data_IF_211475329298
#
_entry.id   IF_211475329298
#
_cell.length_a   1.000
_cell.length_b   1.000
_cell.length_c   1.000
_cell.angle_alpha   90.00
_cell.angle_beta   90.00
_cell.angle_gamma   90.00
#
_symmetry.space_group_name_H-M   'P 1'
#
loop_
_entity.id
_entity.type
_entity.pdbx_description
1 polymer ?
#
# COMPACT_ATOMS: atom_id res chain seq x y z
N UNK A 1 22.59 78.26 14.22
CA UNK A 1 22.29 77.29 13.09
C UNK A 1 23.15 75.84 13.91
N UNK A 2 22.46 75.16 14.47
CA UNK A 2 22.21 74.01 15.35
C UNK A 2 22.91 72.62 14.44
N UNK A 3 23.84 72.36 14.26
CA UNK A 3 24.03 70.92 13.32
C UNK A 3 24.00 70.25 13.94
N UNK A 4 22.92 69.09 14.04
CA UNK A 4 22.25 67.55 14.22
C UNK A 4 23.69 66.79 14.21
N UNK A 5 24.18 65.90 15.42
CA UNK A 5 24.75 64.84 14.92
C UNK A 5 24.57 63.91 15.91
N UNK A 6 23.45 63.20 14.94
CA UNK A 6 22.81 61.75 15.72
C UNK A 6 23.89 60.66 15.87
N UNK A 7 23.73 59.81 17.11
CA UNK A 7 24.01 58.89 17.55
C UNK A 7 23.58 57.28 16.95
N UNK A 8 23.99 57.26 15.39
CA UNK A 8 23.61 56.05 15.09
C UNK A 8 24.48 54.81 15.36
N UNK A 9 24.16 54.46 16.54
CA UNK A 9 24.68 52.40 17.30
C UNK A 9 23.69 51.58 16.46
N UNK A 10 24.06 51.04 15.39
CA UNK A 10 23.72 49.64 15.47
C UNK A 10 23.95 49.13 14.34
N UNK A 11 25.44 48.81 13.95
CA UNK A 11 25.28 47.67 13.33
C UNK A 11 25.42 46.57 14.03
N UNK A 12 24.50 45.55 13.30
CA UNK A 12 24.62 43.67 14.27
C UNK A 12 25.68 43.15 13.53
N UNK A 13 26.63 43.14 14.53
CA UNK A 13 28.02 42.25 13.92
C UNK A 13 27.34 40.91 13.99
N UNK A 14 27.05 40.38 12.93
CA UNK A 14 27.07 39.24 12.17
C UNK A 14 28.09 38.59 12.45
N UNK A 15 28.52 37.76 13.51
CA UNK A 15 29.79 36.80 13.47
C UNK A 15 30.01 35.73 12.50
N UNK A 16 30.88 36.25 11.66
CA UNK A 16 30.89 35.32 10.41
C UNK A 16 32.27 34.78 11.03
N UNK A 17 32.33 33.36 10.84
CA UNK A 17 33.34 32.28 10.94
C UNK A 17 34.10 32.61 9.50
N UNK A 18 35.40 32.52 10.04
CA UNK A 18 36.66 32.18 9.14
C UNK A 18 36.20 31.26 8.09
N UNK A 19 36.54 31.19 6.88
CA UNK A 19 36.92 29.91 5.73
C UNK A 19 38.01 28.67 6.42
N UNK A 20 37.15 27.81 6.79
CA UNK A 20 38.69 26.95 7.25
C UNK A 20 37.73 26.65 9.18
N UNK A 21 37.69 27.60 9.70
CA UNK A 21 37.38 27.12 11.10
C UNK A 21 36.82 26.43 11.76
N UNK A 22 37.77 25.65 12.56
CA UNK A 22 37.07 24.03 13.20
C UNK A 22 36.68 24.38 14.50
N UNK A 23 34.92 24.28 14.80
CA UNK A 23 34.60 24.44 16.07
C UNK A 23 35.09 23.52 16.68
N UNK A 24 35.42 24.00 18.22
CA UNK A 24 35.99 22.97 19.52
C UNK A 24 34.73 21.51 19.93
N UNK A 25 33.84 21.42 18.86
CA UNK A 25 32.63 20.64 19.19
C UNK A 25 33.09 19.66 17.61
N UNK A 26 33.53 19.80 16.98
CA UNK A 26 34.05 18.99 15.28
C UNK A 26 34.19 17.68 16.35
N UNK A 27 33.42 16.58 16.01
CA UNK A 27 33.40 15.03 15.89
C UNK A 27 32.90 14.49 17.77
N UNK A 28 32.68 15.58 18.50
CA UNK A 28 31.97 15.37 19.88
C UNK A 28 30.99 14.69 19.62
N UNK A 29 30.32 13.33 20.17
CA UNK A 29 29.36 13.02 19.92
C UNK A 29 28.25 13.62 21.10
N UNK A 30 27.38 14.12 21.37
CA UNK A 30 26.30 14.37 21.95
C UNK A 30 25.93 13.16 22.66
N UNK A 31 26.50 12.99 24.30
CA UNK A 31 25.45 12.17 25.41
C UNK A 31 24.17 11.90 24.68
N UNK A 32 24.14 10.24 25.63
CA UNK A 32 22.88 9.84 25.00
C UNK A 32 21.41 10.54 25.93
N UNK A 33 21.52 11.21 27.25
CA UNK A 33 20.86 11.73 27.69
C UNK A 33 20.13 13.06 27.37
N UNK A 34 21.35 13.83 26.50
CA UNK A 34 21.09 14.73 26.13
C UNK A 34 20.66 14.75 24.36
N UNK A 35 20.96 13.82 23.80
CA UNK A 35 19.83 13.35 22.85
C UNK A 35 18.32 12.76 22.83
N UNK A 36 18.37 12.23 23.99
CA UNK A 36 17.20 12.06 24.65
C UNK A 36 16.17 13.33 25.13
N UNK A 37 17.06 13.88 25.49
CA UNK A 37 16.04 15.66 26.45
C UNK A 37 15.66 16.18 25.26
N UNK A 38 16.45 16.36 24.09
CA UNK A 38 16.25 16.62 22.39
C UNK A 38 15.32 16.82 21.93
N UNK A 39 15.14 15.22 21.57
CA UNK A 39 14.24 14.22 21.27
C UNK A 39 12.92 14.64 22.04
N UNK A 40 12.81 14.67 23.15
CA UNK A 40 11.67 14.98 23.78
C UNK A 40 10.62 16.07 23.83
N UNK A 41 11.55 17.35 23.69
CA UNK A 41 11.18 18.64 23.35
C UNK A 41 10.72 18.66 22.46
N UNK A 42 11.24 18.33 20.99
CA UNK A 42 11.39 18.28 19.70
C UNK A 42 9.36 17.53 19.06
N UNK A 43 9.13 16.50 19.99
CA UNK A 43 8.40 15.54 19.93
C UNK A 43 7.35 16.33 20.60
N UNK A 44 7.52 17.05 21.48
CA UNK A 44 6.17 17.55 22.40
C UNK A 44 6.07 18.74 21.38
N UNK A 45 7.23 19.82 20.73
CA UNK A 45 6.85 20.73 19.54
C UNK A 45 5.54 20.32 18.56
N UNK A 46 6.28 18.95 18.59
CA UNK A 46 5.28 18.34 16.92
C UNK A 46 3.71 18.14 17.32
N UNK A 47 3.52 18.16 18.60
CA UNK A 47 2.63 17.46 19.47
C UNK A 47 1.75 18.69 19.54
N UNK A 48 2.19 20.44 19.18
CA UNK A 48 1.23 21.61 19.43
C UNK A 48 0.55 21.88 17.85
N UNK A 49 -0.33 21.90 17.83
CA UNK A 49 -1.36 22.29 16.44
C UNK A 49 -0.63 23.05 15.72
N UNK A 50 -0.55 24.76 16.86
CA UNK A 50 -0.16 26.02 15.69
C UNK A 50 1.53 25.82 15.44
N UNK A 51 2.19 25.28 15.77
CA UNK A 51 3.69 24.94 15.54
C UNK A 51 3.44 23.62 14.25
N UNK A 52 2.67 23.00 14.21
CA UNK A 52 2.44 21.63 12.70
C UNK A 52 2.52 22.59 11.41
N UNK A 53 1.29 23.55 12.44
CA UNK A 53 0.39 23.97 11.13
C UNK A 53 1.74 25.16 10.16
N UNK A 54 2.10 26.17 11.24
CA UNK A 54 3.37 27.02 10.71
C UNK A 54 4.60 26.49 10.06
N UNK A 55 4.91 24.89 10.66
CA UNK A 55 6.15 24.43 9.90
C UNK A 55 5.83 24.03 8.95
N UNK A 56 4.14 23.73 8.35
CA UNK A 56 3.56 23.11 7.09
C UNK A 56 3.69 24.49 6.15
N UNK A 57 2.95 25.19 6.53
CA UNK A 57 2.82 26.71 5.69
C UNK A 57 4.35 27.17 5.22
N UNK A 58 5.91 26.57 6.26
CA UNK A 58 6.68 27.70 6.01
C UNK A 58 7.17 26.98 4.96
N UNK A 59 7.35 25.30 4.83
CA UNK A 59 8.02 23.86 3.75
C UNK A 59 6.64 24.44 2.49
N UNK A 60 5.34 24.83 2.36
CA UNK A 60 4.57 24.72 1.52
C UNK A 60 5.24 25.80 0.30
N UNK A 61 4.92 24.21 -1.02
CA UNK A 61 5.48 25.43 -2.48
C UNK A 61 7.37 25.44 -2.30
N UNK A 62 8.00 24.81 -1.71
CA UNK A 62 9.29 24.98 -1.52
C UNK A 62 10.26 23.73 -1.89
N UNK A 63 11.02 24.18 -3.13
CA UNK A 63 12.24 23.06 -4.10
C UNK A 63 13.06 22.73 -2.83
N UNK A 64 13.13 21.04 -2.55
CA UNK A 64 14.08 20.73 -1.80
C UNK A 64 15.24 21.24 -2.60
N UNK A 65 16.74 21.62 -2.28
CA UNK A 65 18.12 21.59 -2.57
C UNK A 65 18.57 20.24 -2.71
N UNK A 66 17.73 19.22 -2.78
CA UNK A 66 18.04 17.97 -3.01
C UNK A 66 17.13 17.78 -4.85
N UNK A 67 16.02 18.33 -4.55
CA UNK A 67 15.41 18.15 -5.88
C UNK A 67 16.57 17.58 -7.37
N UNK A 68 16.41 16.85 -8.31
CA UNK A 68 16.58 16.25 -8.91
C UNK A 68 18.62 15.93 -8.91
N UNK A 69 19.21 15.51 -7.70
CA UNK A 69 20.33 15.28 -7.44
C UNK A 69 20.30 13.72 -6.95
N UNK A 70 21.15 13.18 -7.68
CA UNK A 70 21.11 11.51 -7.12
C UNK A 70 22.02 11.36 -6.44
N UNK A 71 21.54 10.65 -5.75
CA UNK A 71 22.54 9.46 -4.50
C UNK A 71 23.73 8.85 -5.32
N UNK A 72 25.08 9.25 -4.72
CA UNK A 72 26.35 8.37 -4.94
C UNK A 72 25.88 6.71 -4.98
N UNK A 73 26.73 5.63 -5.79
CA UNK A 73 26.66 4.56 -5.77
C UNK A 73 26.58 3.73 -4.54
N UNK A 74 27.78 4.40 -3.60
CA UNK A 74 28.54 4.24 -2.57
C UNK A 74 26.85 4.49 -1.27
N UNK A 75 26.29 5.35 -1.45
CA UNK A 75 25.57 5.86 -0.55
C UNK A 75 24.27 4.97 -0.62
N UNK A 76 23.87 4.45 -1.93
CA UNK A 76 22.82 3.59 -2.20
C UNK A 76 22.48 2.50 -2.31
N UNK A 77 24.56 1.84 -1.53
CA UNK A 77 24.60 0.28 -1.41
C UNK A 77 24.28 0.49 0.13
N UNK A 78 24.87 1.67 1.08
CA UNK A 78 24.71 1.92 2.56
C UNK A 78 23.09 1.81 2.86
N UNK A 79 22.36 2.21 1.71
CA UNK A 79 20.49 1.89 1.99
C UNK A 79 20.20 0.48 1.79
N UNK A 80 20.70 0.31 0.58
CA UNK A 80 20.30 -1.24 0.40
C UNK A 80 20.61 -2.66 1.44
N UNK A 81 21.91 -2.25 1.76
CA UNK A 81 22.30 -3.54 3.20
C UNK A 81 21.50 -2.94 3.85
N UNK A 82 20.84 -1.76 4.64
CA UNK A 82 20.59 -1.70 5.79
C UNK A 82 19.01 -1.55 5.63
N UNK A 83 18.19 -1.56 4.34
CA UNK A 83 16.86 -2.03 4.16
C UNK A 83 16.55 -3.79 3.80
N UNK A 84 17.92 -4.34 3.81
CA UNK A 84 17.77 -5.77 3.10
C UNK A 84 17.13 -6.76 4.64
N UNK A 85 16.32 -7.35 4.17
CA UNK A 85 15.71 -8.49 5.37
C UNK A 85 14.13 -7.80 6.00
N UNK A 86 14.02 -6.44 6.25
CA UNK A 86 13.00 -5.50 6.88
C UNK A 86 11.98 -5.81 6.39
N UNK A 87 10.95 -7.00 7.21
CA UNK A 87 9.64 -7.01 6.99
C UNK A 87 8.81 -5.82 7.86
N UNK A 88 7.87 -5.53 7.10
CA UNK A 88 6.95 -4.96 7.51
C UNK A 88 5.83 -5.41 8.51
N UNK A 89 5.02 -4.55 9.87
CA UNK A 89 4.25 -5.29 10.25
C UNK A 89 2.68 -5.64 9.72
N UNK A 90 2.21 -6.45 9.79
CA UNK A 90 1.08 -6.50 9.20
C UNK A 90 0.08 -5.22 9.40
N UNK A 91 0.04 -4.54 10.49
CA UNK A 91 -0.67 -3.24 11.12
C UNK A 91 -0.30 -2.35 9.92
N UNK A 92 1.45 -2.22 9.92
CA UNK A 92 1.74 -1.17 8.64
C UNK A 92 1.33 -1.33 7.34
N UNK A 93 1.19 -2.50 7.11
CA UNK A 93 1.04 -3.19 5.42
C UNK A 93 -0.48 -2.55 5.39
N UNK A 94 -1.02 -2.83 6.39
CA UNK A 94 -2.64 -2.59 6.15
C UNK A 94 -2.97 -0.70 5.99
N UNK A 95 -1.87 -0.71 6.98
CA UNK A 95 -2.04 1.30 6.81
C UNK A 95 -1.41 1.88 6.13
N UNK A 96 -0.64 1.53 4.85
CA UNK A 96 -0.36 1.86 3.55
C UNK A 96 -1.39 1.43 2.70
N UNK A 97 -2.09 0.41 2.66
CA UNK A 97 -2.62 -0.06 1.81
C UNK A 97 -4.19 0.77 1.61
N UNK A 98 -4.75 1.28 2.87
CA UNK A 98 -5.74 2.14 3.10
C UNK A 98 -5.25 3.72 3.09
N UNK A 99 -4.19 4.09 3.09
CA UNK A 99 -4.19 4.99 2.73
C UNK A 99 -3.81 5.52 1.35
N UNK A 100 -3.70 4.05 0.51
CA UNK A 100 -3.76 4.88 -1.33
C UNK A 100 -5.21 4.23 -1.90
N UNK A 101 -6.05 4.24 -1.37
CA UNK A 101 -7.18 3.36 -1.84
C UNK A 101 -8.38 4.10 -2.05
N UNK A 102 -9.30 4.22 -3.14
CA UNK A 102 -10.51 4.66 -3.73
C UNK A 102 -9.53 6.16 -3.56
N UNK A 103 -10.60 7.30 -3.09
CA UNK A 103 -10.69 8.68 -3.47
C UNK A 103 -9.27 9.15 -2.63
N UNK A 104 -8.72 8.28 -2.18
CA UNK A 104 -7.41 8.90 -1.65
C UNK A 104 -6.12 8.27 -2.59
N UNK A 105 -6.43 7.62 -3.80
CA UNK A 105 -5.53 7.62 -4.64
C UNK A 105 -5.65 8.33 -5.85
N UNK A 106 -4.31 9.01 -6.01
CA UNK A 106 -4.25 10.36 -6.79
C UNK A 106 -4.97 9.93 -8.43
N UNK A 107 -4.86 8.86 -8.96
CA UNK A 107 -5.30 8.15 -10.12
C UNK A 107 -6.84 7.65 -10.12
N UNK A 108 -7.68 8.19 -8.64
CA UNK A 108 -9.15 7.83 -8.37
C UNK A 108 -9.93 8.04 -9.31
N UNK A 109 -11.12 7.41 -10.60
CA UNK A 109 -11.94 7.72 -11.37
C UNK A 109 -12.91 8.12 -11.06
N UNK A 110 -13.38 8.07 -9.67
CA UNK A 110 -14.91 8.26 -9.20
C UNK A 110 -15.36 6.91 -9.07
N UNK A 111 -14.59 5.47 -9.11
CA UNK A 111 -15.31 4.22 -9.00
C UNK A 111 -15.69 3.59 -10.26
N UNK A 112 -15.25 4.03 -11.56
CA UNK A 112 -15.31 3.62 -12.63
C UNK A 112 -15.81 2.16 -12.83
N UNK A 113 -15.10 1.09 -12.04
CA UNK A 113 -15.18 -0.46 -12.15
C UNK A 113 -16.51 -0.64 -11.45
N UNK A 114 -17.17 -1.66 -12.69
CA UNK A 114 -18.93 -2.15 -12.13
C UNK A 114 -18.54 -2.97 -11.02
N UNK A 115 -19.74 -2.81 -10.37
CA UNK A 115 -19.97 -3.43 -9.03
C UNK A 115 -19.70 -5.06 -9.29
N UNK A 116 -20.06 -5.85 -10.43
CA UNK A 116 -19.72 -7.26 -10.14
C UNK A 116 -18.29 -7.44 -10.14
N UNK A 117 -17.54 -6.79 -11.30
CA UNK A 117 -16.00 -7.12 -11.11
C UNK A 117 -15.21 -6.79 -9.95
N UNK A 118 -16.05 -5.84 -9.10
CA UNK A 118 -15.32 -5.30 -7.51
C UNK A 118 -15.64 -6.70 -6.77
N UNK A 119 -17.02 -6.96 -6.98
CA UNK A 119 -17.33 -8.31 -5.92
C UNK A 119 -16.36 -9.40 -6.38
N UNK A 120 -15.96 -9.63 -7.60
CA UNK A 120 -15.24 -11.11 -8.01
C UNK A 120 -14.05 -10.32 -7.45
N UNK A 121 -13.23 -9.35 -7.67
CA UNK A 121 -11.59 -9.36 -7.45
C UNK A 121 -11.72 -9.08 -5.57
N UNK A 122 -12.99 -8.89 -5.34
CA UNK A 122 -12.78 -9.09 -3.53
C UNK A 122 -12.31 -10.21 -2.97
N UNK A 123 -12.04 -9.93 -1.37
CA UNK A 123 -11.41 -10.91 -0.49
C UNK A 123 -12.42 -12.20 -0.39
N UNK A 124 -13.40 -11.79 -0.15
CA UNK A 124 -15.11 -12.85 -0.09
C UNK A 124 -14.36 -13.64 -1.33
N UNK A 125 -14.36 -13.41 -2.49
CA UNK A 125 -14.48 -14.16 -3.75
C UNK A 125 -13.54 -15.03 -3.69
N UNK A 126 -12.07 -14.80 -3.31
CA UNK A 126 -10.77 -15.23 -3.26
C UNK A 126 -10.74 -16.14 -2.30
N UNK A 127 -11.76 -16.03 -0.83
CA UNK A 127 -11.96 -16.72 -0.07
C UNK A 127 -12.56 -17.83 -0.27
N UNK A 128 -13.60 -17.74 -0.97
CA UNK A 128 -14.72 -18.80 -1.72
C UNK A 128 -14.02 -19.78 -2.12
N UNK A 129 -13.22 -19.06 -3.37
CA UNK A 129 -12.72 -19.79 -3.94
C UNK A 129 -11.96 -20.80 -3.86
N UNK A 130 -10.99 -20.78 -2.66
CA UNK A 130 -9.78 -21.09 -1.73
C UNK A 130 -10.44 -22.23 -1.20
N UNK A 131 -12.01 -21.64 -0.66
CA UNK A 131 -12.59 -23.22 0.42
C UNK A 131 -13.10 -24.18 -0.87
N UNK A 132 -13.17 -23.73 -1.93
CA UNK A 132 -13.80 -24.65 -3.21
C UNK A 132 -12.68 -25.89 -3.00
N UNK A 133 -11.23 -25.27 -3.48
CA UNK A 133 -10.39 -25.73 -4.02
C UNK A 133 -9.58 -27.12 -2.91
N UNK A 134 -9.78 -26.22 -1.16
CA UNK A 134 -9.28 -26.93 -0.38
C UNK A 134 -9.82 -28.24 -0.05
N UNK A 135 -11.75 -28.09 -0.20
CA UNK A 135 -12.50 -29.24 -0.03
C UNK A 135 -12.17 -29.80 -0.97
N UNK A 136 -12.37 -29.18 -2.71
CA UNK A 136 -12.20 -30.73 -3.35
C UNK A 136 -10.44 -30.84 -3.80
N UNK A 137 -9.87 -31.03 -2.99
CA UNK A 137 -8.85 -31.46 -2.58
C UNK A 137 -7.69 -31.10 -3.65
N UNK A 138 -7.60 -29.66 -4.10
CA UNK A 138 -7.18 -29.34 -5.58
C UNK A 138 -6.64 -30.18 -6.64
N UNK A 139 -7.92 -30.75 -6.43
CA UNK A 139 -7.96 -31.44 -8.26
C UNK A 139 -9.42 -31.10 -8.83
N UNK A 140 -9.42 -31.44 -10.19
CA UNK A 140 -10.46 -30.76 -11.09
C UNK A 140 -11.54 -32.24 -10.39
N UNK A 141 -12.77 -31.77 -10.27
CA UNK A 141 -13.68 -32.84 -9.78
C UNK A 141 -14.36 -33.70 -11.00
N UNK A 142 -14.29 -33.39 -12.03
CA UNK A 142 -14.32 -34.25 -13.84
C UNK A 142 -13.13 -34.80 -14.05
N UNK A 143 -12.53 -34.09 -14.29
CA UNK A 143 -11.15 -35.25 -14.58
C UNK A 143 -10.14 -35.61 -13.84
N UNK A 144 -10.25 -35.26 -12.51
CA UNK A 144 -9.41 -36.09 -11.68
C UNK A 144 -7.77 -35.67 -11.35
N UNK A 145 -7.14 -34.80 -12.60
CA UNK A 145 -5.89 -34.02 -12.16
C UNK A 145 -5.73 -33.55 -11.32
N UNK A 146 -4.64 -33.16 -10.56
CA UNK A 146 -3.79 -32.31 -9.44
C UNK A 146 -2.91 -31.37 -10.11
N UNK A 147 -2.20 -30.45 -9.81
CA UNK A 147 -0.95 -30.14 -9.69
C UNK A 147 -1.39 -28.39 -11.36
N UNK A 148 -2.58 -28.90 -11.76
CA UNK A 148 -2.91 -27.61 -13.09
C UNK A 148 -3.67 -26.95 -12.50
N UNK A 149 -3.96 -25.92 -13.68
CA UNK A 149 -4.63 -24.28 -12.95
C UNK A 149 -6.10 -24.56 -12.78
N UNK A 150 -6.57 -24.22 -11.99
CA UNK A 150 -7.72 -24.70 -11.15
C UNK A 150 -8.77 -23.22 -11.51
N UNK A 151 -10.30 -23.76 -12.07
CA UNK A 151 -11.57 -22.42 -11.49
C UNK A 151 -11.81 -22.98 -10.69
N UNK A 152 -12.91 -22.28 -9.80
CA UNK A 152 -13.95 -22.50 -9.21
C UNK A 152 -15.24 -22.00 -10.20
N UNK A 153 -15.79 -23.21 -10.85
CA UNK A 153 -16.80 -23.03 -11.51
C UNK A 153 -18.31 -22.48 -10.17
N UNK A 154 -19.41 -21.62 -10.74
CA UNK A 154 -20.33 -21.18 -10.08
C UNK A 154 -21.29 -22.21 -10.91
N UNK A 155 -21.99 -23.37 -10.03
CA UNK A 155 -22.79 -24.08 -10.23
C UNK A 155 -24.50 -23.35 -10.66
N UNK A 156 -24.68 -22.58 -9.78
CA UNK A 156 -25.76 -21.48 -10.59
C UNK A 156 -25.27 -20.19 -10.40
N UNK A 157 -26.06 -19.54 -11.47
CA UNK A 157 -25.32 -18.30 -12.14
C UNK A 157 -24.93 -17.03 -11.02
N UNK A 158 -24.00 -16.32 -11.29
CA UNK A 158 -23.51 -15.75 -10.06
C UNK A 158 -24.36 -14.30 -10.14
N UNK A 159 -25.38 -14.06 -11.20
CA UNK A 159 -26.32 -13.16 -11.06
C UNK A 159 -27.47 -13.41 -10.58
N UNK A 160 -27.79 -14.89 -9.95
CA UNK A 160 -29.28 -14.94 -9.82
C UNK A 160 -29.37 -15.25 -8.45
N UNK A 161 -28.56 -15.13 -7.39
CA UNK A 161 -28.85 -14.84 -6.27
C UNK A 161 -27.59 -14.25 -5.00
N UNK A 162 -28.12 -13.01 -4.57
CA UNK A 162 -27.12 -12.21 -3.56
C UNK A 162 -26.32 -13.00 -2.13
N UNK A 163 -27.53 -14.43 -2.00
CA UNK A 163 -27.24 -15.30 -1.54
C UNK A 163 -25.91 -16.18 -1.24
N UNK A 164 -26.51 -16.97 -2.53
CA UNK A 164 -25.64 -18.18 -2.70
C UNK A 164 -24.30 -17.49 -3.59
N UNK A 165 -23.59 -16.41 -4.28
CA UNK A 165 -22.34 -16.29 -4.81
C UNK A 165 -21.43 -16.84 -3.84
N UNK A 166 -21.55 -16.73 -2.24
CA UNK A 166 -20.24 -17.08 -1.44
C UNK A 166 -20.73 -18.89 -0.83
N UNK A 167 -22.07 -19.28 -1.04
CA UNK A 167 -22.28 -20.48 -0.94
C UNK A 167 -21.35 -21.57 -1.11
N UNK A 168 -20.23 -22.37 -0.65
CA UNK A 168 -19.52 -22.98 -1.08
C UNK A 168 -20.08 -24.55 -1.94
N UNK A 169 -21.74 -24.73 -1.60
CA UNK A 169 -22.23 -25.67 -1.94
C UNK A 169 -22.89 -25.06 -3.52
N UNK A 170 -22.39 -24.03 -3.72
CA UNK A 170 -22.53 -23.34 -5.33
C UNK A 170 -21.55 -23.46 -6.03
N UNK A 171 -20.46 -23.77 -5.60
CA UNK A 171 -19.15 -24.16 -6.97
C UNK A 171 -18.51 -25.70 -6.20
N UNK A 172 -17.86 -25.86 -7.52
CA UNK A 172 -16.87 -26.54 -7.70
C UNK A 172 -15.43 -26.18 -8.91
N UNK A 173 -14.57 -27.47 -8.20
CA UNK A 173 -13.34 -26.61 -8.84
C UNK A 173 -13.13 -27.97 -9.97
N UNK A 174 -13.09 -26.87 -11.04
CA UNK A 174 -12.70 -27.84 -12.59
C UNK A 174 -11.16 -27.13 -12.81
N UNK A 175 -10.71 -28.17 -13.73
CA UNK A 175 -9.63 -27.37 -14.81
C UNK A 175 -9.72 -27.11 -15.80
N UNK A 176 -9.15 -25.74 -16.33
CA UNK A 176 -8.92 -24.55 -17.23
C UNK A 176 -10.09 -25.51 -18.31
N UNK A 177 -9.90 -27.06 -19.24
CA UNK A 177 -10.35 -27.08 -20.18
C UNK A 177 -11.53 -27.94 -19.53
N UNK A 178 -11.83 -28.73 -18.47
CA UNK A 178 -13.12 -28.85 -18.12
C UNK A 178 -13.90 -27.78 -18.12
N UNK A 179 -13.61 -26.64 -17.44
CA UNK A 179 -14.45 -25.56 -17.59
C UNK A 179 -15.23 -24.92 -18.22
N UNK A 180 -14.15 -24.96 -19.54
CA UNK A 180 -14.19 -24.41 -20.78
C UNK A 180 -15.40 -25.29 -21.68
N UNK A 181 -15.16 -26.72 -21.72
CA UNK A 181 -16.26 -27.35 -22.15
C UNK A 181 -17.61 -27.59 -21.83
N UNK A 182 -17.72 -27.15 -20.27
CA UNK A 182 -18.79 -27.20 -19.63
C UNK A 182 -19.43 -25.99 -19.92
N UNK A 183 -19.04 -24.65 -20.47
CA UNK A 183 -19.55 -23.47 -21.29
C UNK A 183 -19.50 -23.65 -22.50
N UNK A 184 -19.23 -24.59 -23.23
CA UNK A 184 -19.34 -24.70 -24.37
C UNK A 184 -20.52 -25.72 -24.95
N UNK A 185 -21.08 -26.33 -23.71
CA UNK A 185 -22.06 -27.72 -23.92
C UNK A 185 -23.35 -26.57 -22.98
N UNK A 186 -23.74 -25.86 -22.24
CA UNK A 186 -24.25 -25.67 -21.67
C UNK A 186 -24.47 -23.68 -21.52
N UNK A 187 -23.41 -23.25 -22.00
CA UNK A 187 -23.49 -21.82 -21.86
C UNK A 187 -22.83 -21.07 -20.83
N UNK A 188 -22.94 -19.84 -20.23
CA UNK A 188 -22.39 -19.26 -19.46
C UNK A 188 -23.53 -18.68 -18.25
N UNK A 189 -24.58 -18.38 -18.70
CA UNK A 189 -25.49 -18.15 -17.28
C UNK A 189 -26.71 -19.05 -17.27
N UNK A 190 -27.36 -18.95 -16.20
CA UNK A 190 -28.69 -20.07 -15.99
C UNK A 190 -28.01 -21.22 -15.66
N UNK A 191 -27.09 -22.01 -15.24
CA UNK A 191 -26.62 -23.18 -15.52
C UNK A 191 -27.19 -23.68 -14.06
N UNK A 192 -28.09 -24.50 -14.19
CA UNK A 192 -28.14 -25.61 -13.27
C UNK A 192 -27.74 -27.01 -12.30
N UNK A 193 -27.81 -27.16 -11.38
CA UNK A 193 -27.18 -28.56 -10.72
C UNK A 193 -27.53 -29.55 -11.90
N UNK A 194 -28.64 -29.53 -11.98
CA UNK A 194 -28.71 -31.17 -13.24
C UNK A 194 -27.65 -30.72 -14.22
N UNK A 195 -27.73 -29.89 -14.90
CA UNK A 195 -26.67 -30.20 -16.25
C UNK A 195 -25.18 -30.57 -15.75
N UNK A 196 -24.40 -29.42 -14.16
CA UNK A 196 -23.30 -30.04 -13.78
C UNK A 196 -23.22 -31.70 -13.42
N UNK A 197 -24.56 -32.32 -13.13
CA UNK A 197 -24.43 -33.43 -12.84
C UNK A 197 -24.16 -34.56 -14.40
N UNK A 198 -24.55 -33.96 -14.97
CA UNK A 198 -24.76 -34.83 -16.15
C UNK A 198 -23.46 -34.55 -16.76
N UNK A 199 -22.96 -33.46 -17.08
CA UNK A 199 -21.68 -33.20 -17.17
C UNK A 199 -20.68 -34.00 -16.16
N UNK A 200 -20.66 -34.31 -15.54
CA UNK A 200 -19.62 -35.02 -14.35
C UNK A 200 -19.55 -36.50 -14.50
N UNK A 201 -20.50 -36.59 -15.44
CA UNK A 201 -21.35 -38.28 -15.31
C UNK A 201 -20.86 -38.76 -17.35
N UNK A 202 -20.63 -37.56 -17.82
CA UNK A 202 -19.94 -37.80 -19.08
C UNK A 202 -18.83 -38.34 -19.49
#
# INVERSE_FOLDING_TARGET
MFIQGDLLLTKTNKMQFQKGHIPWNKNKKRSQRVKARISKCVKALWQNPKYRKHMSEAHKGKISSMKGKNHSKETKEKISKKLKGRHLSEITKRRIGEAERKEKHWNWKGGITPKNIEIRNSLKSKKWRNKIFVRDDWICRKCKRRGIELHAHHILGFSESSILKFNINNGISLCKECHWRFHKLYGRKNNKMKELKDFLKS
#
